data_IF_034254099984
#
_entry.id   IF_034254099984
#
_cell.length_a   1.000
_cell.length_b   1.000
_cell.length_c   1.000
_cell.angle_alpha   90.00
_cell.angle_beta   90.00
_cell.angle_gamma   90.00
#
_symmetry.space_group_name_H-M   'P 1'
#
loop_
_entity.id
_entity.type
_entity.pdbx_description
1 polymer ?
#
# COMPACT_ATOMS: atom_id res chain seq x y z
N UNK A 1 -21.30 -11.02 15.86
CA UNK A 1 -21.59 -9.81 14.70
C UNK A 1 -20.74 -10.30 13.48
N UNK A 2 -21.55 -10.74 12.20
CA UNK A 2 -21.37 -10.55 11.54
C UNK A 2 -20.37 -9.57 10.50
N UNK A 3 -19.27 -8.92 11.20
CA UNK A 3 -18.32 -7.91 10.90
C UNK A 3 -18.13 -7.73 9.45
N UNK A 4 -18.72 -6.72 8.55
CA UNK A 4 -18.27 -6.31 7.31
C UNK A 4 -17.06 -6.60 7.08
N UNK A 5 -16.92 -7.28 5.79
CA UNK A 5 -15.60 -7.68 5.49
C UNK A 5 -15.27 -7.14 4.04
N UNK A 6 -13.95 -6.65 3.93
CA UNK A 6 -13.61 -5.25 3.13
C UNK A 6 -12.59 -6.47 2.77
N UNK A 7 -12.58 -6.56 1.15
CA UNK A 7 -11.51 -6.57 0.08
C UNK A 7 -11.36 -5.86 -0.97
N UNK A 8 -9.97 -5.76 -1.01
CA UNK A 8 -9.48 -4.52 -2.10
C UNK A 8 -8.93 -4.89 -3.47
N UNK A 9 -9.51 -4.31 -4.27
CA UNK A 9 -9.36 -4.65 -5.64
C UNK A 9 -8.03 -2.88 -6.04
N UNK A 10 -7.04 -3.71 -6.87
CA UNK A 10 -5.79 -2.99 -6.66
C UNK A 10 -5.47 -2.80 -8.04
N UNK A 11 -5.18 -1.92 -8.60
CA UNK A 11 -4.36 -1.66 -9.90
C UNK A 11 -3.07 -1.71 -9.52
N UNK A 12 -2.26 -1.84 -10.62
CA UNK A 12 -0.51 -2.49 -10.63
C UNK A 12 0.06 -1.04 -9.69
N UNK A 13 0.06 -0.26 -10.12
CA UNK A 13 0.54 1.07 -9.19
C UNK A 13 0.19 1.19 -7.30
N UNK A 14 -1.38 0.41 -7.48
CA UNK A 14 -1.90 0.24 -5.80
C UNK A 14 -1.25 -0.63 -5.26
N UNK A 15 -0.41 -1.61 -6.02
CA UNK A 15 -0.62 -3.32 -5.40
C UNK A 15 0.08 -3.35 -3.82
N UNK A 16 0.98 -2.53 -4.20
CA UNK A 16 1.84 -2.07 -2.56
C UNK A 16 1.19 -1.66 -1.35
N UNK A 17 0.50 -0.66 -2.00
CA UNK A 17 -0.60 -0.18 -1.13
C UNK A 17 -1.18 -1.16 -0.20
N UNK A 18 -2.10 -1.52 -1.37
CA UNK A 18 -3.46 -2.57 -1.02
C UNK A 18 -2.46 -3.75 0.00
N UNK A 19 -1.54 -4.18 -0.26
CA UNK A 19 -0.95 -5.56 0.19
C UNK A 19 -0.47 -5.00 2.07
N UNK A 20 0.45 -3.53 2.19
CA UNK A 20 -0.13 -2.77 3.05
C UNK A 20 -0.84 -3.30 4.18
N UNK A 21 -2.33 -2.24 3.45
CA UNK A 21 -3.25 -2.61 4.45
C UNK A 21 -3.76 -3.94 4.76
N UNK A 22 -3.80 -5.06 3.61
CA UNK A 22 -3.74 -6.29 3.95
C UNK A 22 -3.13 -7.28 5.36
N UNK A 23 -1.95 -6.53 5.60
CA UNK A 23 -1.24 -6.72 6.46
C UNK A 23 -1.68 -5.89 7.97
N UNK A 24 -2.13 -4.77 7.39
CA UNK A 24 -1.77 -3.88 9.20
C UNK A 24 -3.46 -3.41 9.18
N UNK A 25 -4.62 -4.72 8.63
CA UNK A 25 -5.84 -4.04 8.68
C UNK A 25 -6.96 -5.04 8.37
N UNK A 26 -8.34 -5.16 9.22
CA UNK A 26 -9.41 -6.64 8.67
C UNK A 26 -9.95 -6.20 7.60
N UNK A 27 -8.44 -6.88 6.27
CA UNK A 27 -9.14 -6.80 5.33
C UNK A 27 -9.00 -8.43 4.43
N UNK A 28 -10.03 -9.23 3.96
CA UNK A 28 -9.94 -10.48 3.82
C UNK A 28 -8.88 -10.92 2.32
N UNK A 29 -8.75 -10.21 2.13
CA UNK A 29 -7.87 -10.22 0.87
C UNK A 29 -7.32 -9.36 -0.58
N UNK A 30 -6.76 -9.24 -1.40
CA UNK A 30 -6.54 -8.35 -2.40
C UNK A 30 -6.67 -8.99 -3.96
N UNK A 31 -7.49 -8.39 -4.93
CA UNK A 31 -7.42 -8.98 -6.22
C UNK A 31 -6.70 -8.07 -6.51
N UNK A 32 -5.71 -8.45 -7.83
CA UNK A 32 -4.83 -7.86 -8.47
C UNK A 32 -5.36 -7.76 -10.04
N UNK A 33 -5.60 -6.34 -10.20
CA UNK A 33 -6.28 -6.85 -11.60
C UNK A 33 -5.47 -6.35 -12.86
N UNK A 34 -4.17 -6.71 -12.47
CA UNK A 34 -3.50 -6.47 -13.71
C UNK A 34 -2.57 -7.90 -14.01
N UNK A 35 -3.20 -9.00 -13.32
CA UNK A 35 -2.03 -9.85 -13.18
C UNK A 35 -3.72 -11.37 -13.33
N UNK A 36 -4.87 -10.85 -13.47
CA UNK A 36 -5.99 -12.07 -13.94
C UNK A 36 -6.34 -11.85 -15.23
N UNK A 37 -6.57 -13.10 -15.74
CA UNK A 37 -7.59 -12.83 -16.92
C UNK A 37 -8.81 -12.82 -16.83
N UNK A 38 -9.35 -13.22 -15.55
CA UNK A 38 -10.58 -13.26 -14.99
C UNK A 38 -10.58 -12.92 -13.68
N UNK A 39 -11.18 -11.16 -13.13
CA UNK A 39 -11.29 -10.91 -12.15
C UNK A 39 -11.85 -11.67 -11.35
N UNK A 40 -13.53 -12.10 -12.03
CA UNK A 40 -14.57 -12.61 -11.35
C UNK A 40 -13.98 -13.78 -10.38
N UNK A 41 -13.52 -14.34 -11.15
CA UNK A 41 -12.97 -15.88 -10.30
C UNK A 41 -12.07 -15.82 -9.04
N UNK A 42 -10.91 -14.22 -9.25
CA UNK A 42 -10.44 -14.28 -8.05
C UNK A 42 -11.26 -13.19 -7.21
N UNK A 43 -12.19 -12.71 -7.46
CA UNK A 43 -13.06 -11.87 -6.43
C UNK A 43 -13.63 -13.17 -5.69
N UNK A 44 -14.54 -14.14 -6.44
CA UNK A 44 -14.97 -15.10 -5.72
C UNK A 44 -14.09 -16.34 -5.26
N UNK A 45 -12.57 -16.13 -5.23
CA UNK A 45 -11.78 -16.98 -4.02
C UNK A 45 -11.61 -16.29 -3.27
N UNK A 46 -11.25 -14.89 -3.37
CA UNK A 46 -11.30 -13.92 -1.90
C UNK A 46 -12.37 -13.89 -0.94
N UNK A 47 -13.86 -13.56 -1.72
CA UNK A 47 -14.75 -13.64 -0.95
C UNK A 47 -14.89 -14.75 -0.19
N UNK A 48 -14.52 -15.64 -0.52
CA UNK A 48 -14.95 -17.24 0.00
C UNK A 48 -13.80 -17.52 0.85
N UNK A 49 -12.61 -16.47 0.92
CA UNK A 49 -12.11 -16.49 2.43
C UNK A 49 -10.45 -17.40 1.96
N UNK A 50 -10.54 -17.67 0.92
CA UNK A 50 -9.05 -18.85 0.05
C UNK A 50 -8.05 -18.08 0.15
N UNK A 51 -7.68 -16.55 -0.27
CA UNK A 51 -6.73 -15.89 -0.09
C UNK A 51 -6.06 -15.60 1.14
N UNK A 52 -4.80 -16.16 1.14
CA UNK A 52 -3.61 -16.40 2.16
C UNK A 52 -2.31 -15.61 1.97
N UNK A 53 -1.37 -15.60 3.07
CA UNK A 53 -0.56 -14.17 2.49
C UNK A 53 0.96 -14.71 1.21
N UNK A 54 0.77 -16.54 1.27
CA UNK A 54 1.05 -16.71 -0.03
C UNK A 54 0.68 -16.16 -1.61
N UNK A 55 -0.70 -15.60 -1.62
CA UNK A 55 -0.95 -15.25 -2.43
C UNK A 55 -0.57 -14.31 -2.73
N UNK A 56 0.17 -12.91 -2.03
CA UNK A 56 0.75 -11.70 -2.30
C UNK A 56 1.69 -11.78 -3.63
N UNK A 57 1.45 -11.48 -4.45
CA UNK A 57 2.26 -11.21 -5.61
C UNK A 57 3.47 -10.34 -5.52
N UNK A 58 3.43 -9.24 -4.91
CA UNK A 58 4.20 -8.14 -4.75
C UNK A 58 4.82 -7.97 -3.57
N UNK A 59 5.69 -6.54 -3.35
CA UNK A 59 6.06 -6.42 -1.73
C UNK A 59 4.88 -5.21 -1.33
N UNK A 60 5.11 -5.06 -0.39
CA UNK A 60 4.21 -3.97 0.61
C UNK A 60 4.85 -2.31 1.03
N UNK A 61 3.80 -1.23 1.31
CA UNK A 61 4.55 -0.84 1.40
C UNK A 61 4.97 -0.87 3.19
N UNK A 62 6.13 -0.61 3.57
CA UNK A 62 6.52 -0.86 5.44
C UNK A 62 5.72 0.58 5.84
N UNK A 63 6.20 -0.14 7.16
CA UNK A 63 5.58 1.46 8.35
C UNK A 63 6.21 2.55 7.85
N UNK A 64 7.87 2.55 8.01
CA UNK A 64 8.40 3.45 8.34
C UNK A 64 7.67 4.44 7.07
N UNK A 65 8.22 4.09 5.55
CA UNK A 65 7.66 4.23 4.12
C UNK A 65 5.87 4.95 4.06
N UNK A 66 4.69 4.10 4.60
CA UNK A 66 3.52 4.71 5.03
C UNK A 66 3.87 6.18 5.66
N UNK A 67 4.20 5.94 6.76
CA UNK A 67 4.55 6.94 7.72
C UNK A 67 4.77 8.93 6.85
N UNK A 68 5.84 8.12 5.97
CA UNK A 68 6.41 9.33 5.24
C UNK A 68 5.72 9.65 3.99
N UNK A 69 4.77 9.00 3.51
CA UNK A 69 4.08 8.95 2.39
C UNK A 69 2.70 9.83 3.20
N UNK A 70 2.59 9.55 4.14
CA UNK A 70 1.11 10.16 4.90
C UNK A 70 1.51 11.83 5.14
N UNK A 71 2.66 11.69 6.05
CA UNK A 71 3.44 13.23 5.88
C UNK A 71 3.22 13.75 5.07
N UNK A 72 3.75 13.42 3.70
CA UNK A 72 3.96 14.34 2.68
C UNK A 72 2.85 14.61 2.13
N UNK A 73 1.57 13.55 1.89
CA UNK A 73 0.54 13.87 1.37
C UNK A 73 0.39 14.81 2.14
N UNK A 74 -0.31 15.42 3.53
CA UNK A 74 -0.19 16.37 4.23
C UNK A 74 0.32 17.73 3.88
N UNK A 75 1.21 17.53 3.33
CA UNK A 75 2.07 18.39 2.68
C UNK A 75 3.28 19.00 3.17
N UNK A 76 4.28 17.92 4.21
CA UNK A 76 4.61 18.01 5.12
C UNK A 76 6.46 18.32 4.54
N UNK A 77 7.03 19.16 4.79
CA UNK A 77 8.30 19.51 4.38
C UNK A 77 9.47 18.42 4.52
N UNK A 78 10.42 18.04 3.78
CA UNK A 78 11.63 16.77 4.29
C UNK A 78 11.95 16.90 5.36
N UNK A 79 12.47 18.36 6.02
CA UNK A 79 13.19 19.16 7.32
C UNK A 79 12.61 18.87 8.57
N UNK A 80 11.15 18.81 8.29
CA UNK A 80 9.81 18.93 9.32
C UNK A 80 9.71 17.51 9.87
N UNK A 81 9.71 16.76 8.45
CA UNK A 81 9.45 15.20 8.85
C UNK A 81 10.73 14.24 9.19
N UNK A 82 12.03 14.59 8.76
CA UNK A 82 13.28 14.23 9.66
C UNK A 82 13.39 14.43 11.07
N UNK A 83 12.55 15.56 11.19
CA UNK A 83 12.91 16.01 12.82
C UNK A 83 11.74 15.03 14.22
N UNK A 84 10.66 15.01 12.67
CA UNK A 84 9.31 14.17 13.57
C UNK A 84 10.10 12.67 13.76
N UNK A 85 10.38 12.10 12.78
CA UNK A 85 11.05 10.77 13.01
C UNK A 85 12.04 10.38 13.44
N UNK A 86 12.78 11.79 13.88
CA UNK A 86 13.83 11.46 14.30
C UNK A 86 14.97 10.53 13.44
N UNK A 87 15.23 11.31 12.44
CA UNK A 87 16.06 10.58 11.66
C UNK A 87 16.47 11.70 10.39
N UNK A 88 17.62 11.35 9.62
CA UNK A 88 18.63 12.42 8.51
C UNK A 88 17.27 12.76 7.69
N UNK A 89 17.66 13.54 6.80
CA UNK A 89 17.09 14.21 5.58
C UNK A 89 16.78 13.47 4.62
N UNK A 90 18.58 12.77 4.52
CA UNK A 90 18.85 11.17 3.45
C UNK A 90 18.19 10.34 3.70
N UNK A 91 17.58 9.57 5.07
CA UNK A 91 16.67 8.63 5.20
C UNK A 91 15.46 9.35 5.12
N UNK A 92 15.03 10.10 5.13
CA UNK A 92 13.66 10.68 4.64
C UNK A 92 13.39 10.33 3.01
N UNK A 93 14.58 11.22 2.15
CA UNK A 93 14.43 11.38 0.49
C UNK A 93 14.39 9.24 0.51
N UNK A 94 15.21 8.66 0.64
CA UNK A 94 15.39 7.35 1.03
C UNK A 94 13.99 6.08 1.11
N UNK A 95 13.33 6.71 1.67
CA UNK A 95 12.24 5.96 2.28
C UNK A 95 11.13 6.82 1.14
N UNK A 96 10.92 7.69 0.75
CA UNK A 96 10.39 8.02 0.20
C UNK A 96 10.74 8.14 -1.58
N UNK A 97 12.08 7.62 -1.73
CA UNK A 97 12.21 7.02 -2.94
C UNK A 97 11.90 5.72 -3.32
N UNK A 98 11.95 4.91 -2.08
CA UNK A 98 11.51 3.36 -1.74
C UNK A 98 10.14 3.63 -2.21
N UNK A 99 9.16 4.12 -1.08
CA UNK A 99 7.86 3.97 -1.55
C UNK A 99 7.13 4.16 -3.18
N UNK A 100 7.84 5.77 -3.56
CA UNK A 100 7.55 5.76 -5.10
C UNK A 100 7.69 4.55 -6.16
N UNK A 101 8.91 4.19 -5.97
CA UNK A 101 9.37 2.80 -6.73
C UNK A 101 8.44 1.70 -6.34
N UNK A 102 7.40 1.16 -5.22
CA UNK A 102 6.77 -0.03 -4.73
C UNK A 102 5.55 0.72 -5.52
N UNK A 103 5.10 2.21 -5.18
CA UNK A 103 3.88 2.72 -6.16
C UNK A 103 4.11 2.91 -7.69
N UNK A 104 5.20 3.15 -8.21
CA UNK A 104 5.13 3.25 -9.65
C UNK A 104 4.88 4.70 -10.06
N UNK A 105 4.85 5.37 -9.32
CA UNK A 105 4.35 6.90 -9.02
C UNK A 105 4.88 7.53 -8.11
N UNK A 106 5.10 8.97 -8.57
CA UNK A 106 5.75 9.99 -7.24
C UNK A 106 4.09 10.57 -6.29
N UNK A 107 4.90 10.35 -5.17
CA UNK A 107 3.99 10.73 -4.24
C UNK A 107 3.00 11.97 -3.85
N UNK A 108 3.93 13.23 -5.12
CA UNK A 108 3.18 14.59 -5.40
C UNK A 108 2.05 14.34 -6.24
N UNK A 109 1.68 13.61 -6.87
CA UNK A 109 0.79 13.28 -8.17
C UNK A 109 -0.47 12.14 -7.56
N UNK A 110 0.00 12.29 -5.84
CA UNK A 110 -1.56 11.33 -4.87
C UNK A 110 -2.07 12.31 -4.26
N UNK A 111 -2.23 13.49 -4.25
CA UNK A 111 -2.17 14.90 -3.52
C UNK A 111 -3.03 15.70 -4.58
N UNK A 112 -3.44 15.87 -5.98
CA UNK A 112 -3.62 16.73 -6.84
C UNK A 112 -4.59 15.68 -7.32
#
# INVERSE_FOLDING_TARGET
VKGKQVVLIAARKSEALANYWYYNSNIRGVVYVGLSRDIRKELAYVINGRFLRKDIKKDKITDREMKIIRMTAQGMQPKSIARIENCSVKTVYTHRRNAEAKLYSKIYKLVQ
#
